data_IF_576372509062
#
_entry.id   IF_576372509062
#
_cell.length_a   1.000
_cell.length_b   1.000
_cell.length_c   1.000
_cell.angle_alpha   90.00
_cell.angle_beta   90.00
_cell.angle_gamma   90.00
#
_symmetry.space_group_name_H-M   'P 1'
#
loop_
_entity.id
_entity.type
_entity.pdbx_description
1 polymer ?
#
# COMPACT_ATOMS: atom_id res chain seq x y z
N UNK A 1 -22.97 -28.91 -3.91
CA UNK A 1 -23.33 -27.65 -2.37
C UNK A 1 -23.05 -29.07 -1.12
N UNK A 2 -22.30 -30.13 -1.22
CA UNK A 2 -21.73 -30.67 0.63
C UNK A 2 -20.44 -30.38 0.27
N UNK A 3 -19.87 -30.35 -0.78
CA UNK A 3 -18.01 -30.33 -1.44
C UNK A 3 -17.84 -28.92 -1.19
N UNK A 4 -18.35 -28.48 -1.82
CA UNK A 4 -18.56 -26.28 -1.68
C UNK A 4 -18.65 -25.81 0.27
N UNK A 5 -19.67 -26.53 0.73
CA UNK A 5 -19.35 -26.09 1.96
C UNK A 5 -18.18 -26.67 3.28
N UNK A 6 -18.10 -27.58 2.34
CA UNK A 6 -16.35 -28.56 3.57
C UNK A 6 -15.52 -27.74 3.34
N UNK A 7 -15.34 -27.22 2.13
CA UNK A 7 -13.77 -26.42 1.46
C UNK A 7 -14.37 -24.48 2.45
N UNK A 8 -15.71 -24.69 2.53
CA UNK A 8 -15.97 -23.04 2.97
C UNK A 8 -15.65 -22.90 4.52
N UNK A 9 -16.01 -24.44 5.26
CA UNK A 9 -15.60 -24.54 6.62
C UNK A 9 -14.06 -24.65 6.58
N UNK A 10 -13.11 -25.21 6.06
CA UNK A 10 -11.79 -26.04 6.29
C UNK A 10 -11.23 -23.98 5.49
N UNK A 11 -11.58 -23.65 4.59
CA UNK A 11 -11.04 -22.04 4.45
C UNK A 11 -11.39 -21.41 5.78
N UNK A 12 -12.51 -20.85 6.53
CA UNK A 12 -13.15 -20.45 7.67
C UNK A 12 -11.83 -20.75 8.64
N UNK A 13 -12.01 -22.24 8.88
CA UNK A 13 -10.80 -22.46 10.04
C UNK A 13 -9.51 -21.75 9.54
N UNK A 14 -8.97 -22.10 8.55
CA UNK A 14 -7.39 -21.84 7.78
C UNK A 14 -7.53 -19.97 8.62
N UNK A 15 -8.24 -19.25 7.65
CA UNK A 15 -8.26 -17.92 8.03
C UNK A 15 -8.51 -17.51 9.68
N UNK A 16 -9.32 -18.25 10.41
CA UNK A 16 -9.03 -17.83 11.74
C UNK A 16 -7.79 -18.50 12.30
N UNK A 17 -6.79 -19.72 12.01
CA UNK A 17 -5.99 -20.05 12.32
C UNK A 17 -4.53 -18.79 11.92
N UNK A 18 -4.89 -18.32 11.05
CA UNK A 18 -4.09 -17.48 10.10
C UNK A 18 -4.09 -16.27 10.42
N UNK A 19 -5.33 -15.36 11.34
CA UNK A 19 -5.54 -14.03 12.36
C UNK A 19 -5.63 -14.35 13.86
N UNK A 20 -5.21 -15.63 13.91
CA UNK A 20 -4.55 -16.26 15.48
C UNK A 20 -2.91 -16.06 15.60
N UNK A 21 -2.66 -16.71 14.13
CA UNK A 21 -0.74 -16.66 14.25
C UNK A 21 -0.11 -15.33 14.06
N UNK A 22 -0.88 -14.48 13.08
CA UNK A 22 -0.94 -13.02 13.06
C UNK A 22 -0.15 -12.34 14.19
N UNK A 23 -1.96 -12.24 15.25
CA UNK A 23 -2.13 -11.79 16.43
C UNK A 23 -0.74 -11.84 17.50
N UNK A 24 -0.59 -13.37 17.32
CA UNK A 24 0.70 -13.92 17.94
C UNK A 24 2.18 -13.44 17.62
N UNK A 25 2.18 -13.42 16.54
CA UNK A 25 3.33 -12.85 15.96
C UNK A 25 3.57 -11.86 15.95
N UNK A 26 2.27 -10.56 16.05
CA UNK A 26 2.51 -9.34 15.79
C UNK A 26 2.84 -9.03 17.46
N UNK A 27 2.07 -9.55 17.97
CA UNK A 27 2.52 -9.39 19.52
C UNK A 27 3.76 -9.76 19.96
N UNK A 28 4.76 -10.86 19.65
CA UNK A 28 5.82 -11.13 19.98
C UNK A 28 6.87 -9.82 18.96
N UNK A 29 6.60 -9.53 17.77
CA UNK A 29 7.55 -8.32 17.15
C UNK A 29 7.22 -6.98 17.79
N UNK A 30 6.20 -6.79 18.30
CA UNK A 30 6.35 -5.34 19.22
C UNK A 30 6.33 -5.46 20.48
N UNK A 31 6.60 -6.73 21.37
CA UNK A 31 7.23 -6.96 22.55
C UNK A 31 8.60 -6.28 22.34
N UNK A 32 9.61 -6.77 21.43
CA UNK A 32 10.77 -6.40 21.21
C UNK A 32 11.00 -5.21 21.44
N UNK A 33 12.45 -4.78 21.82
CA UNK A 33 13.07 -3.42 21.83
C UNK A 33 12.80 -2.37 20.91
N UNK A 34 13.36 -2.88 19.39
CA UNK A 34 13.13 -2.54 17.91
C UNK A 34 11.33 -2.41 17.56
N UNK A 35 10.67 -3.51 18.57
CA UNK A 35 9.09 -3.27 17.49
C UNK A 35 8.47 -1.91 17.61
N UNK A 36 7.79 -1.74 16.34
CA UNK A 36 7.25 -0.76 15.94
C UNK A 36 8.08 0.68 15.74
N UNK A 37 9.33 0.40 15.33
CA UNK A 37 10.43 1.38 14.98
C UNK A 37 10.05 2.02 13.98
N UNK A 38 9.52 2.21 13.38
CA UNK A 38 9.24 3.25 12.55
C UNK A 38 7.71 4.30 13.36
N UNK A 39 7.67 3.70 14.17
CA UNK A 39 6.32 4.90 14.82
C UNK A 39 7.08 5.47 15.47
N UNK A 40 8.06 4.71 16.30
CA UNK A 40 9.24 5.67 16.83
C UNK A 40 9.39 6.78 16.96
N UNK A 41 10.02 7.35 15.12
CA UNK A 41 10.13 8.69 15.48
C UNK A 41 9.05 9.79 15.18
N UNK A 42 7.73 9.40 15.28
CA UNK A 42 6.62 10.10 15.36
C UNK A 42 6.46 10.59 16.56
N UNK A 43 6.69 9.54 17.46
CA UNK A 43 6.29 9.83 18.63
C UNK A 43 7.29 10.31 19.47
N UNK A 44 8.58 10.24 19.04
CA UNK A 44 9.73 11.25 19.75
C UNK A 44 8.89 12.55 18.95
N UNK A 45 9.29 12.59 17.73
CA UNK A 45 9.36 14.42 17.62
C UNK A 45 7.25 14.81 17.44
N UNK A 46 7.14 13.80 17.99
CA UNK A 46 5.47 14.37 18.89
C UNK A 46 5.68 15.17 19.95
N UNK A 47 6.80 15.35 20.52
CA UNK A 47 6.99 15.80 22.15
C UNK A 47 7.88 16.92 21.81
N UNK A 48 8.71 17.20 20.62
CA UNK A 48 9.18 18.45 19.96
C UNK A 48 7.95 19.14 19.19
N UNK A 49 6.80 19.07 18.85
CA UNK A 49 5.64 19.77 18.50
C UNK A 49 4.91 20.05 19.66
N UNK A 50 5.03 19.23 20.85
CA UNK A 50 3.93 19.66 22.00
C UNK A 50 5.11 20.90 22.74
N UNK A 51 6.28 21.00 22.33
CA UNK A 51 6.91 22.30 22.75
C UNK A 51 6.53 23.40 22.04
N UNK A 52 6.12 23.47 20.94
CA UNK A 52 6.31 24.45 19.79
C UNK A 52 7.54 24.19 18.86
N UNK A 53 8.05 23.16 18.73
CA UNK A 53 9.14 23.09 17.88
C UNK A 53 8.64 22.32 16.46
N UNK A 54 9.40 23.10 15.52
CA UNK A 54 9.13 22.10 14.36
C UNK A 54 9.63 20.74 14.32
N UNK A 55 8.93 19.95 14.12
CA UNK A 55 9.17 18.23 14.22
C UNK A 55 10.14 18.15 12.85
N UNK A 56 10.21 18.61 12.26
CA UNK A 56 10.81 18.52 10.43
C UNK A 56 12.64 18.89 11.05
N UNK A 57 12.45 20.37 11.58
CA UNK A 57 13.59 20.91 11.85
C UNK A 57 14.48 20.20 13.17
N UNK A 58 13.37 19.65 13.92
CA UNK A 58 14.17 18.96 14.87
C UNK A 58 14.62 17.40 14.77
N UNK A 59 14.03 17.29 13.51
CA UNK A 59 14.54 15.55 13.02
C UNK A 59 16.15 16.34 12.38
N UNK A 60 15.97 17.16 11.75
CA UNK A 60 17.25 17.82 11.41
C UNK A 60 18.83 17.62 12.02
N UNK A 61 18.12 18.41 13.19
CA UNK A 61 19.15 19.02 14.50
C UNK A 61 19.17 18.31 15.46
N UNK A 62 18.24 16.57 15.47
CA UNK A 62 18.68 15.86 16.26
C UNK A 62 18.37 16.61 17.83
N UNK A 63 17.78 17.38 17.30
CA UNK A 63 17.09 18.02 18.69
C UNK A 63 16.60 17.29 19.73
N UNK A 64 16.92 17.01 21.08
CA UNK A 64 16.42 16.32 22.06
C UNK A 64 15.07 17.25 22.92
N UNK A 65 13.91 16.71 22.83
CA UNK A 65 12.60 16.99 23.56
C UNK A 65 13.16 17.44 25.26
N UNK A 66 12.22 18.43 25.44
CA UNK A 66 12.62 18.80 26.89
C UNK A 66 11.89 18.14 28.01
N UNK A 67 12.23 18.49 29.53
CA UNK A 67 11.45 17.66 30.35
C UNK A 67 10.59 18.73 31.39
N UNK A 68 10.12 18.42 32.23
CA UNK A 68 9.01 16.69 32.10
C UNK A 68 7.82 16.75 31.50
N UNK A 69 7.66 15.60 31.30
CA UNK A 69 6.24 15.01 30.30
C UNK A 69 5.14 14.26 31.19
N UNK A 70 4.18 14.95 31.26
CA UNK A 70 3.05 14.02 31.45
C UNK A 70 2.18 13.22 30.53
N UNK A 71 1.49 12.11 30.48
CA UNK A 71 1.10 11.34 29.48
C UNK A 71 0.02 11.17 29.62
N UNK A 72 -1.16 10.94 28.80
CA UNK A 72 -2.14 10.96 29.31
C UNK A 72 -3.00 9.38 29.80
N UNK A 73 -1.99 7.96 30.08
CA UNK A 73 -2.00 7.22 30.51
C UNK A 73 -1.59 7.12 31.73
N UNK A 74 -1.09 8.54 32.54
CA UNK A 74 -0.81 8.65 34.03
C UNK A 74 0.61 8.56 34.37
N UNK A 75 1.40 7.93 33.22
CA UNK A 75 2.75 7.95 33.15
C UNK A 75 3.52 9.23 33.49
N UNK A 76 4.42 9.57 34.28
CA UNK A 76 5.17 11.22 34.79
C UNK A 76 6.49 10.53 34.15
N UNK A 77 7.22 11.10 32.87
CA UNK A 77 8.51 10.93 33.35
C UNK A 77 9.67 12.35 33.52
N UNK A 78 10.56 12.06 34.14
CA UNK A 78 11.51 13.12 34.88
C UNK A 78 12.63 12.99 33.73
N UNK A 79 12.95 11.90 32.83
CA UNK A 79 13.95 11.69 32.07
C UNK A 79 13.37 12.52 30.74
N UNK A 80 14.30 13.45 29.55
CA UNK A 80 13.54 13.26 28.12
C UNK A 80 13.37 11.90 27.75
N UNK A 81 12.41 12.15 26.60
CA UNK A 81 11.98 10.73 26.01
C UNK A 81 13.17 10.31 25.19
N UNK A 82 14.23 9.28 25.77
CA UNK A 82 15.85 9.18 25.21
C UNK A 82 15.01 8.37 23.42
N UNK A 83 15.90 8.82 22.74
CA UNK A 83 15.73 8.08 21.29
C UNK A 83 16.43 6.37 21.36
N UNK A 84 15.82 5.90 21.40
CA UNK A 84 15.77 4.38 21.45
C UNK A 84 17.11 4.34 21.08
N UNK A 85 18.90 4.26 21.44
CA UNK A 85 19.78 3.27 20.46
C UNK A 85 19.53 3.00 19.17
N UNK A 86 19.79 3.44 18.19
CA UNK A 86 19.45 2.45 16.54
C UNK A 86 18.43 2.40 16.05
N UNK A 87 17.34 3.33 17.05
CA UNK A 87 15.66 3.61 16.04
C UNK A 87 16.47 5.44 15.26
N UNK A 88 15.04 4.77 13.76
CA UNK A 88 15.75 6.11 13.33
C UNK A 88 14.78 7.01 14.05
N UNK A 89 15.27 8.80 13.95
CA UNK A 89 14.68 9.64 14.80
C UNK A 89 14.33 10.54 12.70
N UNK A 90 14.22 10.53 11.69
CA UNK A 90 13.37 11.12 11.14
C UNK A 90 12.19 10.92 10.52
N UNK A 91 11.37 11.62 10.48
CA UNK A 91 9.56 11.14 9.63
C UNK A 91 9.74 11.86 8.47
N UNK A 92 9.23 10.72 7.75
CA UNK A 92 8.97 10.49 6.15
C UNK A 92 7.68 10.62 5.62
N UNK A 93 6.88 11.45 6.40
CA UNK A 93 5.38 10.86 5.81
C UNK A 93 4.75 13.09 6.19
N UNK A 94 4.20 13.89 4.91
CA UNK A 94 3.87 15.06 4.94
C UNK A 94 3.06 15.23 6.46
N UNK A 95 2.72 16.29 6.66
CA UNK A 95 1.71 16.94 7.57
C UNK A 95 0.54 16.47 8.06
N UNK A 96 -0.48 15.67 6.91
CA UNK A 96 -1.72 15.22 7.79
C UNK A 96 -1.36 14.02 8.60
N UNK A 97 -0.80 13.10 7.83
CA UNK A 97 -0.37 11.84 8.59
C UNK A 97 0.42 11.98 10.08
N UNK A 98 0.87 12.94 9.79
CA UNK A 98 2.28 12.91 10.57
C UNK A 98 1.43 13.85 11.63
N UNK A 99 0.42 14.53 11.92
CA UNK A 99 -0.12 14.99 12.71
C UNK A 99 -0.88 13.89 13.14
N UNK A 100 -1.74 13.14 12.57
CA UNK A 100 -2.10 11.80 13.45
C UNK A 100 -1.09 11.33 14.52
N UNK A 101 -0.30 10.68 13.45
CA UNK A 101 1.20 9.91 14.26
C UNK A 101 1.77 10.81 15.12
N UNK A 102 2.09 11.74 15.56
CA UNK A 102 2.07 13.03 16.77
C UNK A 102 1.23 12.36 17.80
N UNK A 103 0.02 12.17 17.57
CA UNK A 103 -1.10 12.27 18.77
C UNK A 103 -0.44 10.98 19.85
N UNK A 104 0.20 10.14 19.02
CA UNK A 104 0.82 8.97 19.81
C UNK A 104 1.65 9.58 21.04
N UNK A 105 2.15 10.70 20.95
CA UNK A 105 3.04 11.39 21.82
C UNK A 105 2.35 11.63 23.21
N UNK A 106 1.19 11.62 23.35
CA UNK A 106 0.28 11.69 24.38
C UNK A 106 0.24 10.52 25.14
N UNK A 107 0.60 9.32 25.26
CA UNK A 107 0.87 8.06 25.48
C UNK A 107 2.41 7.86 25.80
N UNK A 108 2.65 7.12 26.85
CA UNK A 108 3.80 6.39 27.31
C UNK A 108 4.16 5.53 25.87
N UNK A 109 5.35 5.46 25.59
CA UNK A 109 5.80 4.36 24.68
C UNK A 109 5.36 3.12 24.39
N UNK A 110 5.39 2.24 25.64
CA UNK A 110 4.81 0.97 25.73
C UNK A 110 3.16 1.10 25.56
N UNK A 111 2.73 2.28 25.51
CA UNK A 111 1.13 1.77 25.13
C UNK A 111 0.89 2.83 24.10
N UNK A 112 1.85 3.61 23.82
CA UNK A 112 1.39 3.80 22.50
C UNK A 112 2.05 2.81 20.92
N UNK A 113 3.00 1.81 21.56
CA UNK A 113 2.88 0.70 20.17
C UNK A 113 1.64 0.02 20.61
N UNK A 114 1.23 -0.56 21.70
CA UNK A 114 -0.36 -1.46 21.77
C UNK A 114 -1.47 -0.57 21.03
N UNK A 115 -1.52 0.87 21.45
CA UNK A 115 -2.65 1.64 20.69
C UNK A 115 -2.66 1.03 18.70
N UNK A 116 -1.38 1.30 18.78
CA UNK A 116 -0.72 1.57 17.20
C UNK A 116 -0.93 -0.30 16.58
N UNK A 117 -0.66 -1.57 17.44
CA UNK A 117 -1.55 -2.37 17.26
C UNK A 117 -3.05 -2.88 16.98
N UNK A 118 -3.69 -2.13 18.29
CA UNK A 118 -5.40 -2.29 17.76
C UNK A 118 -5.51 -1.32 16.92
N UNK A 119 -4.99 -0.11 16.02
CA UNK A 119 -5.60 0.31 15.25
C UNK A 119 -5.42 -0.78 13.96
N UNK A 120 -4.09 -1.33 13.70
CA UNK A 120 -3.52 -1.97 12.65
C UNK A 120 -4.52 -3.51 12.30
N UNK A 121 -4.36 -4.00 13.42
CA UNK A 121 -5.90 -4.83 13.72
C UNK A 121 -7.05 -4.64 13.14
N UNK A 122 -7.51 -3.64 13.56
CA UNK A 122 -8.54 -3.77 12.73
C UNK A 122 -8.75 -3.17 11.39
N UNK A 123 -7.70 -2.64 11.34
CA UNK A 123 -7.70 -2.17 9.46
C UNK A 123 -7.38 -4.02 8.53
N UNK A 124 -6.78 -4.71 9.42
CA UNK A 124 -6.32 -5.68 9.00
C UNK A 124 -7.32 -6.42 8.84
N UNK A 125 -8.77 -6.56 9.71
CA UNK A 125 -9.66 -7.39 9.52
C UNK A 125 -10.68 -6.32 8.46
N UNK A 126 -10.84 -5.15 8.15
CA UNK A 126 -11.58 -4.47 7.55
C UNK A 126 -10.50 -4.78 5.46
N UNK A 127 -9.37 -5.00 5.97
CA UNK A 127 -8.46 -4.79 4.54
C UNK A 127 -9.12 -5.60 3.20
N UNK A 128 -9.50 -6.75 3.43
CA UNK A 128 -10.07 -7.78 2.51
C UNK A 128 -11.41 -7.65 2.17
N UNK A 129 -12.02 -7.08 2.72
CA UNK A 129 -13.28 -5.84 2.52
C UNK A 129 -13.18 -4.97 1.20
N UNK A 130 -12.26 -4.19 1.78
CA UNK A 130 -11.49 -3.07 0.91
C UNK A 130 -11.67 -3.56 -0.03
N UNK A 131 -10.20 -4.28 -0.24
CA UNK A 131 -9.70 -4.72 -1.63
C UNK A 131 -10.79 -5.60 -2.54
N UNK A 132 -11.90 -6.51 -1.90
CA UNK A 132 -12.88 -6.79 -2.90
C UNK A 132 -14.18 -5.64 -3.56
N UNK A 133 -14.34 -4.88 -2.81
CA UNK A 133 -15.17 -3.56 -2.64
C UNK A 133 -14.59 -2.71 -3.50
N UNK A 134 -13.20 -2.87 -3.93
CA UNK A 134 -12.52 -1.71 -4.45
C UNK A 134 -12.69 -2.28 -5.93
N UNK A 135 -13.01 -3.27 -6.47
CA UNK A 135 -12.90 -4.32 -7.23
C UNK A 135 -14.65 -3.75 -8.28
N UNK A 136 -14.45 -3.80 -9.51
CA UNK A 136 -15.86 -2.95 -9.90
C UNK A 136 -16.65 -4.38 -10.17
N UNK A 137 -16.32 -5.12 -10.28
CA UNK A 137 -17.26 -6.48 -10.33
C UNK A 137 -17.07 -7.51 -8.58
N UNK A 138 -17.16 -7.08 -7.80
CA UNK A 138 -17.02 -7.79 -6.90
C UNK A 138 -18.31 -8.65 -6.47
N UNK A 139 -19.40 -7.95 -7.10
CA UNK A 139 -20.97 -8.91 -6.61
C UNK A 139 -20.65 -10.08 -7.52
N UNK A 140 -19.66 -10.27 -8.62
CA UNK A 140 -19.68 -11.61 -9.36
C UNK A 140 -19.31 -13.17 -8.57
N UNK A 141 -18.08 -12.55 -7.29
CA UNK A 141 -17.59 -13.34 -6.33
C UNK A 141 -18.93 -14.50 -5.57
N UNK A 142 -18.49 -15.04 -5.90
CA UNK A 142 -18.91 -16.68 -4.86
C UNK A 142 -18.41 -16.36 -3.67
N UNK A 143 -19.34 -16.90 -2.29
CA UNK A 143 -18.66 -16.81 -1.31
C UNK A 143 -17.24 -17.59 -0.85
N UNK A 144 -17.04 -18.70 -1.61
CA UNK A 144 -15.65 -19.36 -2.22
C UNK A 144 -14.64 -18.00 -2.57
N UNK A 145 -15.11 -17.48 -3.12
CA UNK A 145 -14.27 -16.61 -3.84
C UNK A 145 -13.72 -15.38 -3.02
N UNK A 146 -14.72 -15.34 -2.17
CA UNK A 146 -14.41 -14.09 -1.50
C UNK A 146 -13.56 -14.77 0.11
N UNK A 147 -14.03 -15.94 0.11
CA UNK A 147 -13.14 -16.43 1.36
C UNK A 147 -11.72 -16.80 1.21
N UNK A 148 -11.50 -17.19 -0.24
CA UNK A 148 -9.82 -17.14 -0.85
C UNK A 148 -9.17 -16.03 -0.72
N UNK A 149 -10.07 -14.57 -1.01
CA UNK A 149 -9.72 -13.69 -0.89
C UNK A 149 -9.06 -12.85 0.09
N UNK A 150 -10.08 -13.25 1.30
CA UNK A 150 -9.23 -13.33 2.83
C UNK A 150 -8.50 -14.06 3.16
N UNK A 151 -8.53 -15.45 3.31
CA UNK A 151 -7.23 -16.18 3.81
C UNK A 151 -6.24 -16.07 2.77
N UNK A 152 -5.70 -15.42 1.90
CA UNK A 152 -4.73 -14.60 1.05
C UNK A 152 -4.41 -13.33 1.59
N UNK A 153 -5.27 -12.46 2.15
CA UNK A 153 -5.26 -11.37 2.34
C UNK A 153 -4.24 -11.40 4.08
N UNK A 154 -5.13 -12.18 4.68
CA UNK A 154 -4.52 -12.61 6.05
C UNK A 154 -3.21 -13.32 6.15
N UNK A 155 -2.88 -14.17 5.22
CA UNK A 155 -1.27 -14.83 4.90
C UNK A 155 -0.57 -14.09 4.41
N UNK A 156 -0.72 -12.69 4.03
CA UNK A 156 0.30 -12.09 2.87
C UNK A 156 0.87 -11.17 4.19
N UNK A 157 2.01 -11.90 3.91
CA UNK A 157 3.71 -11.84 4.69
C UNK A 157 3.63 -9.84 4.87
N UNK A 158 3.32 -9.20 4.03
CA UNK A 158 3.62 -7.85 4.19
C UNK A 158 2.54 -6.68 5.13
N UNK A 159 1.79 -7.13 5.15
CA UNK A 159 0.44 -6.88 6.17
C UNK A 159 0.84 -6.92 7.58
N UNK A 160 1.54 -8.17 7.77
CA UNK A 160 1.74 -8.18 9.62
C UNK A 160 3.16 -7.70 9.44
N UNK A 161 4.05 -7.45 8.34
CA UNK A 161 5.33 -6.56 8.13
C UNK A 161 5.16 -5.34 8.90
N UNK A 162 3.87 -4.67 7.84
CA UNK A 162 3.84 -3.22 8.25
C UNK A 162 3.47 -3.07 9.64
N UNK A 163 2.86 -3.96 10.43
CA UNK A 163 2.37 -3.77 11.98
C UNK A 163 3.71 -3.69 12.98
N UNK A 164 4.09 -4.66 12.33
CA UNK A 164 5.58 -5.20 13.54
C UNK A 164 6.41 -4.48 13.69
N UNK A 165 6.93 -3.56 12.55
CA UNK A 165 7.83 -2.30 12.36
C UNK A 165 7.42 -0.91 12.33
N UNK A 166 6.03 -0.66 13.13
CA UNK A 166 5.23 0.14 13.07
C UNK A 166 5.35 1.19 12.06
N UNK A 167 5.28 0.74 10.48
CA UNK A 167 4.91 1.31 8.80
C UNK A 167 3.46 1.49 9.22
N UNK A 168 3.27 2.67 8.52
CA UNK A 168 2.30 3.22 7.58
C UNK A 168 1.16 3.16 6.50
N UNK A 169 2.02 2.04 6.10
CA UNK A 169 1.67 1.53 4.41
C UNK A 169 0.22 0.64 4.64
N UNK A 170 -0.18 0.22 5.48
CA UNK A 170 -1.67 -0.75 6.26
C UNK A 170 -2.36 0.42 5.77
N UNK A 171 -2.66 1.76 6.67
CA UNK A 171 -3.40 2.81 7.18
C UNK A 171 -3.41 3.62 5.70
N UNK A 172 -2.13 3.77 5.03
CA UNK A 172 -2.49 4.48 3.91
C UNK A 172 -3.07 3.50 2.66
N UNK A 173 -3.00 2.80 2.75
CA UNK A 173 -3.27 1.85 1.30
C UNK A 173 -4.69 1.46 1.68
N UNK A 174 -4.93 1.02 3.08
CA UNK A 174 -6.95 1.15 3.81
C UNK A 174 -7.42 2.76 3.35
N UNK A 175 -6.78 3.76 3.20
CA UNK A 175 -7.80 5.03 3.08
C UNK A 175 -7.67 5.61 1.44
N UNK A 176 -6.79 4.85 0.83
CA UNK A 176 -6.93 4.56 -0.84
C UNK A 176 -8.04 4.03 -1.48
N UNK A 177 -7.84 2.69 -0.97
CA UNK A 177 -9.24 2.44 -1.18
C UNK A 177 -10.33 2.16 -1.11
N UNK A 178 -10.86 3.06 0.46
CA UNK A 178 -11.61 3.62 0.60
C UNK A 178 -11.89 4.98 0.14
N UNK A 179 -11.05 5.58 -0.60
CA UNK A 179 -11.02 6.66 -1.27
C UNK A 179 -11.63 6.25 -2.40
N UNK A 180 -11.28 5.06 -3.65
CA UNK A 180 -11.81 4.27 -4.26
C UNK A 180 -13.14 4.15 -4.33
N UNK A 181 -13.26 3.47 -2.92
CA UNK A 181 -14.81 3.07 -3.07
C UNK A 181 -16.31 3.95 -3.23
N UNK A 182 -15.52 5.68 -1.92
CA UNK A 182 -16.67 6.45 -2.04
C UNK A 182 -16.54 7.45 -2.36
N UNK A 183 -15.88 7.50 -3.62
CA UNK A 183 -15.34 8.38 -4.71
C UNK A 183 -16.76 9.20 -5.17
N UNK A 184 -18.19 8.12 -6.08
CA UNK A 184 -18.85 8.52 -7.18
C UNK A 184 -19.88 8.94 -6.05
N UNK A 185 -20.34 8.47 -4.48
CA UNK A 185 -21.33 9.21 -4.10
C UNK A 185 -21.06 10.08 -2.66
N UNK A 186 -19.64 10.11 -2.07
CA UNK A 186 -19.08 10.60 -1.37
C UNK A 186 -18.14 11.25 -1.43
N UNK A 187 -17.73 12.22 -2.70
CA UNK A 187 -16.48 12.43 -3.17
C UNK A 187 -15.88 13.45 -2.12
N UNK A 188 -16.41 14.27 -1.17
CA UNK A 188 -15.55 15.16 -0.55
C UNK A 188 -15.01 14.41 1.16
N UNK A 189 -15.27 13.03 1.40
CA UNK A 189 -15.06 12.05 2.34
C UNK A 189 -13.83 11.12 1.30
N UNK A 190 -13.90 10.99 0.18
CA UNK A 190 -13.15 10.60 -0.85
C UNK A 190 -11.67 11.28 -0.82
N UNK A 191 -11.69 12.56 -1.57
CA UNK A 191 -11.01 13.80 -1.42
C UNK A 191 -9.78 13.71 -0.12
N UNK A 192 -10.77 13.71 0.94
CA UNK A 192 -10.34 13.86 2.35
C UNK A 192 -9.06 12.19 2.71
N UNK A 193 -9.60 11.23 2.39
CA UNK A 193 -8.65 10.23 2.58
C UNK A 193 -7.67 10.29 1.55
N UNK A 194 -8.05 10.72 0.16
CA UNK A 194 -6.98 10.96 -0.47
C UNK A 194 -6.07 11.72 0.04
N UNK A 195 -6.54 13.19 0.19
CA UNK A 195 -5.59 14.37 1.18
C UNK A 195 -4.58 13.42 2.33
N UNK A 196 -5.27 12.35 3.10
CA UNK A 196 -4.47 12.10 4.27
C UNK A 196 -3.44 10.83 3.41
N UNK A 197 -4.15 10.02 2.59
CA UNK A 197 -2.83 9.39 2.50
C UNK A 197 -1.96 9.58 1.12
N UNK A 198 -1.52 10.67 0.41
CA UNK A 198 -0.84 11.42 -0.32
C UNK A 198 0.17 11.67 0.78
N UNK A 199 0.23 11.61 2.70
CA UNK A 199 1.16 12.01 2.96
C UNK A 199 2.36 10.99 2.94
N UNK A 200 2.24 9.37 2.30
CA UNK A 200 2.98 8.68 1.67
C UNK A 200 2.89 8.48 0.06
N UNK A 201 3.28 9.85 -0.75
CA UNK A 201 3.32 9.76 -1.81
C UNK A 201 3.93 8.45 -2.83
N UNK A 202 4.96 7.86 -2.06
CA UNK A 202 5.68 6.73 -3.01
C UNK A 202 4.16 5.74 -3.48
N UNK A 203 3.06 5.50 -2.63
CA UNK A 203 1.87 4.94 -2.15
C UNK A 203 0.19 5.08 -3.04
N UNK A 204 0.71 6.61 -2.73
CA UNK A 204 -0.33 7.58 -3.48
C UNK A 204 -0.37 7.52 -4.40
N UNK A 205 0.60 7.59 -5.24
CA UNK A 205 1.18 8.18 -7.09
C UNK A 205 0.06 7.21 -7.48
N UNK A 206 0.42 5.72 -7.86
CA UNK A 206 -0.41 5.57 -8.56
C UNK A 206 -2.21 5.52 -8.73
N UNK A 207 -2.73 5.64 -7.69
CA UNK A 207 -4.11 6.48 -7.49
C UNK A 207 -4.08 7.73 -7.86
N UNK A 208 -3.28 8.51 -8.11
CA UNK A 208 -3.33 10.06 -8.39
C UNK A 208 -3.77 9.86 -9.99
N UNK A 209 -2.38 9.19 -10.55
CA UNK A 209 -2.23 8.83 -11.75
C UNK A 209 -3.39 8.46 -12.44
N UNK A 210 -4.03 7.08 -11.58
CA UNK A 210 -5.04 6.63 -12.19
C UNK A 210 -6.68 7.17 -12.39
N UNK A 211 -6.98 8.47 -10.63
CA UNK A 211 -7.71 9.24 -11.58
C UNK A 211 -7.67 10.29 -12.61
N UNK A 212 -6.54 10.60 -12.32
CA UNK A 212 -6.27 11.65 -14.00
C UNK A 212 -6.45 11.01 -14.79
N UNK A 213 -6.01 10.04 -15.32
CA UNK A 213 -6.30 9.49 -16.55
C UNK A 213 -7.99 8.47 -16.86
N UNK A 214 -8.30 8.15 -16.18
CA UNK A 214 -9.99 8.62 -16.13
C UNK A 214 -10.41 9.45 -16.39
N UNK A 215 -9.66 10.88 -16.58
CA UNK A 215 -10.66 12.48 -17.30
C UNK A 215 -11.90 12.81 -16.86
N UNK A 216 -12.51 11.96 -15.72
CA UNK A 216 -13.52 12.69 -14.90
C UNK A 216 -13.38 14.04 -14.42
N UNK A 217 -14.30 14.99 -14.41
CA UNK A 217 -14.48 16.33 -13.65
C UNK A 217 -14.73 15.98 -11.96
N UNK A 218 -14.98 14.90 -11.60
CA UNK A 218 -15.27 14.35 -10.02
C UNK A 218 -13.95 14.34 -9.50
N UNK A 219 -12.71 13.43 -10.27
CA UNK A 219 -11.78 13.39 -9.78
C UNK A 219 -10.89 14.69 -9.88
N UNK A 220 -10.58 15.14 -10.58
CA UNK A 220 -10.52 16.26 -10.39
C UNK A 220 -10.55 17.49 -9.10
N UNK A 221 -11.92 17.41 -9.08
CA UNK A 221 -12.53 18.03 -7.36
C UNK A 221 -12.18 17.15 -5.84
N UNK A 222 -11.78 16.21 -6.48
CA UNK A 222 -11.07 14.83 -5.75
C UNK A 222 -9.72 15.29 -5.07
N UNK A 223 -9.71 15.33 -5.85
CA UNK A 223 -7.51 15.85 -5.91
C UNK A 223 -7.18 17.14 -5.42
N UNK A 224 -8.23 18.39 -5.77
CA UNK A 224 -8.30 19.88 -5.15
C UNK A 224 -8.38 19.17 -3.59
N UNK A 225 -9.55 18.90 -3.20
CA UNK A 225 -9.72 18.40 -1.87
C UNK A 225 -8.48 17.91 -1.31
N UNK A 226 -8.10 16.67 -1.85
CA UNK A 226 -7.01 16.04 -1.68
C UNK A 226 -5.55 17.19 -0.73
N UNK A 227 -5.19 18.32 -2.18
CA UNK A 227 -4.36 18.95 -1.95
C UNK A 227 -4.91 20.40 -0.67
N UNK A 228 -6.07 20.18 -0.45
CA UNK A 228 -6.32 21.64 0.53
C UNK A 228 -6.31 20.55 1.86
N UNK A 229 -6.72 19.33 1.92
CA UNK A 229 -5.89 18.58 3.06
C UNK A 229 -4.58 18.81 3.37
N UNK A 230 -3.36 18.21 2.63
CA UNK A 230 -2.08 18.34 2.21
C UNK A 230 -1.78 20.03 2.82
N UNK A 231 -2.61 20.94 2.67
CA UNK A 231 -2.33 22.13 3.12
C UNK A 231 -2.33 22.68 4.27
N UNK A 232 -3.59 22.74 4.67
CA UNK A 232 -4.52 22.69 6.09
C UNK A 232 -3.06 21.21 6.76
N UNK A 233 -3.03 20.39 6.57
CA UNK A 233 -1.55 19.88 7.77
C UNK A 233 -0.55 20.98 7.76
N UNK A 234 -0.44 21.07 6.72
CA UNK A 234 0.96 21.93 7.22
C UNK A 234 0.52 23.81 7.93
N UNK A 235 -0.41 23.94 7.32
CA UNK A 235 -0.57 25.27 8.08
C UNK A 235 -1.03 24.93 9.57
N UNK A 236 -1.29 23.48 9.96
CA UNK A 236 -1.70 23.08 11.30
C UNK A 236 -0.33 23.21 12.16
N UNK A 237 0.32 22.26 11.46
CA UNK A 237 1.99 22.12 11.82
C UNK A 237 2.71 23.55 12.03
N UNK A 238 2.39 24.61 11.06
CA UNK A 238 2.89 26.02 11.57
C UNK A 238 2.44 26.45 12.65
N UNK A 239 1.06 26.58 12.75
CA UNK A 239 0.69 27.33 13.90
C UNK A 239 0.68 26.78 15.25
N UNK A 240 1.28 24.79 15.27
CA UNK A 240 1.37 24.22 16.63
C UNK A 240 2.99 24.47 17.04
N UNK A 241 3.75 24.86 16.02
CA UNK A 241 4.91 24.97 15.63
C UNK A 241 5.52 26.56 16.06
N UNK A 242 5.14 27.69 15.80
CA UNK A 242 5.35 28.81 15.14
C UNK A 242 6.22 29.24 14.37
N UNK A 243 6.05 28.08 13.36
CA UNK A 243 6.71 28.43 12.29
C UNK A 243 6.16 28.98 10.87
N UNK A 244 6.53 29.63 10.11
CA UNK A 244 6.02 29.90 8.83
C UNK A 244 5.41 27.97 7.83
N UNK A 245 4.63 28.35 7.06
CA UNK A 245 4.15 27.18 6.05
C UNK A 245 5.38 26.68 5.46
N UNK A 246 6.08 28.19 4.98
CA UNK A 246 7.36 27.88 3.95
C UNK A 246 8.55 27.23 4.49
N UNK A 247 8.25 27.41 5.76
CA UNK A 247 9.82 27.00 6.83
C UNK A 247 9.34 25.90 6.63
N UNK A 248 8.19 25.02 7.06
CA UNK A 248 7.84 23.71 7.39
C UNK A 248 7.87 23.08 5.86
N UNK A 249 7.62 23.13 4.86
CA UNK A 249 7.94 22.89 3.74
C UNK A 249 9.37 22.42 3.60
N UNK A 250 9.80 23.36 3.72
CA UNK A 250 11.62 23.73 3.69
C UNK A 250 11.92 22.28 4.18
N UNK A 251 12.03 22.30 5.20
CA UNK A 251 12.55 21.41 6.19
C UNK A 251 11.86 20.02 5.90
N UNK A 252 10.24 19.86 5.76
CA UNK A 252 10.33 18.59 4.82
C UNK A 252 11.12 18.02 3.85
N UNK A 253 11.80 19.01 2.87
CA UNK A 253 12.16 18.78 1.63
C UNK A 253 13.39 18.24 1.73
N UNK A 254 14.27 18.55 2.95
CA UNK A 254 15.64 18.55 3.42
C UNK A 254 15.36 17.15 3.80
N UNK A 255 14.49 16.97 5.05
CA UNK A 255 14.10 15.46 5.65
C UNK A 255 14.06 14.70 4.64
N UNK A 256 13.57 14.81 3.89
CA UNK A 256 13.16 13.83 2.45
C UNK A 256 14.57 13.57 1.85
N UNK A 257 15.45 14.77 1.49
CA UNK A 257 16.48 14.53 0.84
C UNK A 257 17.58 13.59 1.65
N UNK A 258 17.59 13.91 3.17
CA UNK A 258 18.98 13.04 3.85
C UNK A 258 18.24 11.88 3.67
N UNK A 259 16.54 11.15 3.84
CA UNK A 259 16.16 9.89 3.40
C UNK A 259 16.42 9.26 2.39
N UNK A 260 16.30 10.00 1.36
CA UNK A 260 16.75 9.38 0.19
C UNK A 260 18.03 9.14 -0.26
N UNK A 261 19.19 10.04 0.57
CA UNK A 261 20.14 9.46 0.34
C UNK A 261 21.15 8.22 1.54
N UNK A 262 20.21 8.37 2.15
CA UNK A 262 20.48 7.16 3.04
C UNK A 262 19.90 5.68 2.44
N UNK A 263 18.95 5.46 1.56
CA UNK A 263 18.49 4.69 1.25
C UNK A 263 18.72 4.35 -0.44
N UNK A 264 19.99 4.59 -0.73
CA UNK A 264 20.04 4.47 -2.33
C UNK A 264 20.21 2.71 -2.24
N UNK A 265 20.29 1.90 -1.91
CA UNK A 265 20.61 0.46 -2.06
C UNK A 265 19.95 -0.46 -1.44
N UNK A 266 18.82 -0.68 -0.54
CA UNK A 266 17.52 -1.51 0.08
C UNK A 266 16.39 -1.14 -0.71
N UNK A 267 15.86 -2.36 -0.62
CA UNK A 267 14.03 -2.15 -1.17
C UNK A 267 13.77 -2.58 -2.40
N UNK A 268 12.95 -3.06 -2.95
CA UNK A 268 11.74 -3.86 -4.16
C UNK A 268 11.85 -2.54 -4.89
N UNK A 269 12.70 -2.44 -5.96
CA UNK A 269 13.32 -1.05 -6.98
C UNK A 269 14.01 -2.26 -7.63
N UNK A 270 14.08 -1.60 -9.23
CA UNK A 270 14.75 -1.99 -10.57
C UNK A 270 16.44 -2.01 -10.23
N UNK A 271 16.61 -0.69 -9.82
CA UNK A 271 18.04 -0.94 -9.19
C UNK A 271 18.60 -2.11 -8.21
N UNK A 272 17.51 -2.73 -7.94
CA UNK A 272 18.35 -4.32 -6.63
C UNK A 272 18.75 -4.88 -7.89
N UNK A 273 18.69 -5.41 -9.35
CA UNK A 273 19.04 -5.93 -10.39
C UNK A 273 20.28 -5.77 -10.67
N UNK A 274 20.51 -4.69 -10.48
CA UNK A 274 22.09 -3.89 -10.95
C UNK A 274 23.07 -4.05 -10.02
N UNK A 275 24.33 -4.07 -10.58
CA UNK A 275 25.70 -3.62 -9.38
C UNK A 275 25.57 -2.50 -8.71
N UNK A 276 25.86 -2.08 -7.55
CA UNK A 276 25.86 -0.90 -7.11
C UNK A 276 26.76 0.31 -7.82
N UNK A 277 26.03 1.36 -7.99
CA UNK A 277 26.86 2.34 -8.65
C UNK A 277 26.66 2.49 -10.37
N UNK A 278 25.85 1.68 -10.38
CA UNK A 278 25.59 1.30 -12.02
C UNK A 278 24.92 3.02 -12.68
N UNK A 279 25.76 3.07 -13.85
CA UNK A 279 24.78 4.23 -14.90
C UNK A 279 23.33 3.68 -15.65
N UNK A 280 23.55 2.34 -15.24
CA UNK A 280 22.15 1.63 -16.30
C UNK A 280 20.72 1.92 -15.31
N UNK A 281 21.25 2.04 -14.54
CA UNK A 281 19.49 2.72 -13.46
C UNK A 281 18.71 3.42 -14.24
N UNK A 282 19.02 4.75 -14.54
CA UNK A 282 18.02 5.73 -15.19
C UNK A 282 17.75 5.53 -15.91
N UNK A 283 18.51 5.33 -17.52
CA UNK A 283 18.55 4.55 -18.64
C UNK A 283 16.97 3.44 -18.67
N UNK A 284 17.51 2.25 -17.88
CA UNK A 284 16.33 1.51 -17.74
C UNK A 284 14.87 1.67 -16.97
N UNK A 285 15.11 2.68 -15.62
CA UNK A 285 13.92 3.74 -15.33
C UNK A 285 12.90 4.18 -16.37
N UNK A 286 13.86 4.56 -17.22
CA UNK A 286 13.17 5.51 -18.55
C UNK A 286 12.90 4.48 -19.90
N UNK A 287 13.26 3.42 -19.82
CA UNK A 287 12.97 2.25 -20.80
C UNK A 287 11.36 1.95 -19.99
N UNK A 288 11.61 1.13 -18.66
CA UNK A 288 10.28 0.71 -18.21
C UNK A 288 8.97 1.77 -18.29
N UNK A 289 9.45 3.17 -17.77
CA UNK A 289 8.34 4.20 -18.07
C UNK A 289 7.98 4.37 -19.26
N UNK A 290 8.76 4.56 -20.63
CA UNK A 290 8.26 4.72 -22.26
C UNK A 290 7.37 3.25 -22.53
N UNK A 291 7.57 2.06 -21.89
CA UNK A 291 6.90 1.00 -22.21
C UNK A 291 5.38 0.82 -21.43
N UNK A 292 5.41 1.39 -19.90
CA UNK A 292 4.44 1.57 -19.30
C UNK A 292 3.66 2.52 -19.97
N UNK A 293 3.96 3.59 -20.33
CA UNK A 293 3.16 4.96 -21.29
C UNK A 293 2.34 4.21 -22.51
N UNK A 294 3.36 3.42 -23.18
CA UNK A 294 2.74 2.60 -24.41
C UNK A 294 1.48 2.03 -23.93
N UNK A 295 1.62 1.28 -23.08
CA UNK A 295 0.87 0.10 -22.19
C UNK A 295 -0.58 0.92 -21.96
N UNK A 296 -0.46 2.32 -21.71
CA UNK A 296 -0.90 2.87 -20.51
C UNK A 296 -2.37 3.52 -22.20
N UNK A 297 -1.63 4.21 -23.04
CA UNK A 297 -1.85 5.02 -24.24
C UNK A 297 -2.67 4.03 -24.91
N UNK A 298 -2.18 2.41 -25.14
CA UNK A 298 -3.03 1.62 -25.80
C UNK A 298 -4.40 1.06 -24.95
N UNK A 299 -4.12 0.93 -23.95
CA UNK A 299 -5.97 0.59 -22.91
C UNK A 299 -6.45 2.05 -22.87
N UNK A 300 -5.74 3.43 -22.89
CA UNK A 300 -7.05 4.42 -23.25
C UNK A 300 -7.34 4.62 -24.76
N UNK A 301 -6.24 4.08 -25.88
CA UNK A 301 -7.20 3.55 -26.98
C UNK A 301 -8.47 2.62 -27.19
N UNK A 302 -7.78 1.40 -26.72
CA UNK A 302 -8.99 0.76 -25.88
C UNK A 302 -10.25 0.44 -25.50
N UNK A 303 -9.99 1.69 -24.53
CA UNK A 303 -11.67 2.34 -23.99
C UNK A 303 -12.16 2.81 -25.25
N UNK A 304 -12.28 3.51 -26.53
CA UNK A 304 -12.85 4.37 -27.23
C UNK A 304 -13.48 2.91 -28.31
N UNK A 305 -13.43 1.55 -27.84
CA UNK A 305 -13.92 0.45 -29.01
C UNK A 305 -14.45 -0.53 -27.90
N UNK A 306 -14.70 -0.49 -26.73
CA UNK A 306 -14.99 -1.23 -25.55
C UNK A 306 -16.32 -0.82 -25.66
N UNK A 307 -17.37 -1.68 -24.50
CA UNK A 307 -18.87 -2.00 -24.10
C UNK A 307 -18.40 -1.08 -22.72
N UNK A 308 -19.44 0.30 -22.02
CA UNK A 308 -20.01 1.28 -21.30
C UNK A 308 -19.28 0.45 -20.06
N UNK A 309 -19.48 -1.11 -20.14
CA UNK A 309 -19.83 -1.82 -18.66
C UNK A 309 -18.09 -2.80 -18.83
N UNK A 310 -17.76 -2.62 -19.78
CA UNK A 310 -15.97 -3.43 -19.48
C UNK A 310 -14.72 -2.00 -18.63
N UNK A 311 -15.37 -0.50 -19.63
CA UNK A 311 -14.83 0.49 -19.23
C UNK A 311 -14.00 0.04 -17.37
N UNK A 312 -14.77 0.19 -16.79
CA UNK A 312 -14.64 -0.34 -15.12
C UNK A 312 -13.73 -1.25 -14.95
N UNK A 313 -13.61 -2.51 -16.04
CA UNK A 313 -12.37 -3.44 -15.36
C UNK A 313 -10.80 -2.66 -16.71
N UNK A 314 -11.22 -2.40 -17.08
CA UNK A 314 -9.93 -1.89 -17.96
C UNK A 314 -9.51 -0.87 -17.79
N UNK A 315 -10.23 -0.19 -16.73
CA UNK A 315 -9.97 1.29 -15.50
C UNK A 315 -8.85 0.19 -14.31
N UNK A 316 -9.65 -0.43 -14.03
CA UNK A 316 -8.70 -1.61 -12.95
C UNK A 316 -6.98 -2.35 -13.30
N UNK A 317 -7.15 -2.55 -14.53
CA UNK A 317 -6.00 -2.76 -15.07
C UNK A 317 -5.48 -1.74 -15.39
N UNK A 318 -5.46 -0.71 -15.68
CA UNK A 318 -4.66 0.78 -15.70
C UNK A 318 -4.23 0.83 -14.56
N UNK A 319 -4.75 0.66 -13.22
CA UNK A 319 -4.61 1.39 -11.77
C UNK A 319 -3.40 -0.31 -11.30
N UNK A 320 -3.73 -1.27 -11.71
CA UNK A 320 -2.36 -2.34 -11.32
C UNK A 320 -1.79 -2.32 -12.07
N UNK A 321 -1.01 -1.69 -13.40
CA UNK A 321 0.08 -1.29 -14.24
C UNK A 321 0.81 -0.52 -13.56
N UNK A 322 -0.09 0.74 -12.96
CA UNK A 322 0.21 1.76 -12.24
C UNK A 322 0.86 1.30 -10.93
N UNK A 323 0.42 0.69 -10.58
CA UNK A 323 0.93 0.42 -9.31
C UNK A 323 2.54 -0.91 -9.05
N UNK A 324 2.46 -1.37 -10.02
CA UNK A 324 3.40 -1.91 -10.98
C UNK A 324 4.45 -1.41 -10.62
N UNK A 325 4.29 -0.59 -11.73
CA UNK A 325 5.68 0.38 -12.39
C UNK A 325 5.68 1.23 -10.91
N UNK A 326 4.82 1.71 -10.15
CA UNK A 326 5.73 2.30 -8.99
C UNK A 326 6.99 1.70 -8.06
N UNK A 327 6.14 0.43 -7.82
CA UNK A 327 7.40 -0.45 -7.62
C UNK A 327 8.79 -0.70 -8.33
N UNK A 328 8.25 -0.58 -9.46
CA UNK A 328 9.80 -0.97 -10.15
C UNK A 328 11.09 -0.12 -10.41
N UNK A 329 9.96 1.09 -10.23
CA UNK A 329 10.79 3.10 -10.15
C UNK A 329 11.20 3.55 -8.93
N UNK A 330 10.73 3.67 -8.15
CA UNK A 330 10.53 4.00 -6.68
C UNK A 330 11.21 2.65 -5.84
N UNK A 331 11.70 3.34 -4.84
CA UNK A 331 11.93 2.60 -3.30
C UNK A 331 10.85 2.43 -2.72
N UNK A 332 10.64 1.18 -2.56
CA UNK A 332 9.73 0.62 -1.31
C UNK A 332 10.01 -0.61 -0.54
N UNK A 333 9.73 -0.75 1.02
CA UNK A 333 9.78 -1.40 1.59
C UNK A 333 9.30 -3.05 1.33
N UNK A 334 9.19 -3.73 1.72
CA UNK A 334 8.99 -5.54 1.48
C UNK A 334 7.01 -5.36 2.43
N UNK A 335 7.18 -4.20 3.39
CA UNK A 335 5.92 -3.80 3.48
C UNK A 335 4.67 -3.07 3.04
N UNK A 336 5.71 -2.18 1.64
CA UNK A 336 4.63 -1.68 1.02
C UNK A 336 3.79 -2.44 0.00
N UNK A 337 4.06 -4.00 -0.67
CA UNK A 337 3.66 -4.74 -1.37
C UNK A 337 2.25 -4.91 -0.84
N UNK A 338 2.28 -4.78 0.33
CA UNK A 338 0.61 -4.87 0.62
C UNK A 338 -0.25 -3.86 -0.77
N UNK A 339 -0.33 -3.61 -1.10
CA UNK A 339 -0.83 -2.96 -2.04
C UNK A 339 -1.03 -4.01 -3.28
N UNK A 340 -0.01 -4.45 -3.97
CA UNK A 340 -0.33 -5.85 -4.85
C UNK A 340 -1.74 -6.88 -4.56
N UNK A 341 -2.57 -6.47 -3.26
CA UNK A 341 -3.68 -7.29 -3.22
C UNK A 341 -5.08 -6.86 -3.99
N UNK A 342 -4.62 -5.82 -4.69
CA UNK A 342 -5.35 -5.30 -5.45
C UNK A 342 -5.32 -6.04 -6.53
N UNK A 343 -4.47 -7.00 -6.95
CA UNK A 343 -4.05 -7.79 -8.27
C UNK A 343 -5.55 -8.96 -8.18
N UNK A 344 -5.42 -9.36 -6.56
CA UNK A 344 -5.73 -10.98 -6.14
C UNK A 344 -7.20 -10.77 -6.80
N UNK A 345 -8.23 -9.84 -6.65
CA UNK A 345 -9.66 -9.72 -7.35
C UNK A 345 -9.70 -9.73 -9.31
N UNK A 346 -8.90 -9.33 -9.36
CA UNK A 346 -8.47 -9.17 -11.31
C UNK A 346 -8.31 -10.82 -11.46
N UNK A 347 -7.11 -11.33 -11.07
CA UNK A 347 -6.64 -12.32 -11.30
C UNK A 347 -7.84 -13.52 -11.23
N UNK A 348 -8.44 -13.61 -9.71
CA UNK A 348 -9.42 -14.74 -9.62
C UNK A 348 -10.66 -14.45 -10.63
N UNK A 349 -11.17 -13.18 -10.67
CA UNK A 349 -12.07 -12.64 -12.27
C UNK A 349 -11.91 -13.67 -13.17
N UNK A 350 -10.38 -13.40 -13.70
CA UNK A 350 -9.66 -13.42 -14.90
C UNK A 350 -10.49 -15.11 -15.01
N UNK A 351 -9.48 -15.90 -13.88
CA UNK A 351 -10.10 -17.42 -14.00
C UNK A 351 -11.31 -17.96 -13.65
N UNK A 352 -11.95 -17.14 -13.42
CA UNK A 352 -13.80 -17.49 -13.23
C UNK A 352 -14.80 -17.06 -14.33
N UNK A 353 -14.10 -16.10 -14.80
CA UNK A 353 -15.39 -15.53 -16.11
C UNK A 353 -14.39 -15.02 -17.34
N UNK A 354 -13.31 -16.19 -17.94
CA UNK A 354 -12.49 -16.14 -18.49
C UNK A 354 -13.50 -15.66 -20.18
N UNK A 355 -14.20 -15.28 -20.20
CA UNK A 355 -15.25 -15.22 -21.21
C UNK A 355 -15.16 -13.45 -21.65
N UNK A 356 -14.85 -12.71 -20.76
CA UNK A 356 -14.44 -11.57 -20.75
C UNK A 356 -12.88 -11.21 -21.85
N UNK A 357 -11.91 -12.16 -21.35
CA UNK A 357 -11.22 -12.46 -22.25
C UNK A 357 -10.85 -13.54 -23.46
N UNK A 358 -9.67 -13.40 -24.15
CA UNK A 358 -9.87 -13.88 -25.64
C UNK A 358 -8.70 -15.01 -24.98
N UNK A 359 -8.70 -16.10 -23.91
CA UNK A 359 -8.50 -17.16 -23.32
C UNK A 359 -8.55 -17.96 -24.08
N UNK A 360 -7.03 -18.68 -24.30
CA UNK A 360 -7.35 -20.21 -24.44
C UNK A 360 -6.88 -20.80 -23.39
N UNK A 361 -7.37 -22.09 -23.48
CA UNK A 361 -6.73 -22.92 -21.89
C UNK A 361 -5.72 -22.94 -21.45
N UNK A 362 -4.54 -23.01 -22.33
CA UNK A 362 -3.33 -22.84 -22.24
C UNK A 362 -3.04 -21.33 -21.52
N UNK A 363 -3.79 -20.31 -21.35
CA UNK A 363 -3.51 -19.48 -21.33
C UNK A 363 -4.09 -19.19 -19.72
N UNK A 364 -5.49 -19.95 -19.62
CA UNK A 364 -5.97 -20.02 -18.19
C UNK A 364 -4.76 -20.79 -17.49
N UNK A 365 -4.22 -22.10 -17.71
CA UNK A 365 -3.32 -22.36 -16.71
C UNK A 365 -1.69 -21.71 -16.49
N UNK A 366 -1.55 -20.71 -17.22
CA UNK A 366 -0.20 -20.18 -17.15
C UNK A 366 -0.75 -18.81 -16.14
N UNK A 367 -1.95 -18.37 -16.44
CA UNK A 367 -2.72 -17.36 -15.46
C UNK A 367 -2.68 -17.44 -14.03
N UNK A 368 -3.26 -19.31 -14.01
CA UNK A 368 -3.38 -19.73 -12.96
C UNK A 368 -1.71 -20.30 -11.82
N UNK A 369 -0.58 -20.04 -12.54
CA UNK A 369 0.10 -20.66 -12.39
C UNK A 369 1.47 -19.09 -11.93
N UNK A 370 0.81 -17.94 -12.46
CA UNK A 370 1.52 -16.92 -11.92
C UNK A 370 0.59 -16.56 -10.90
N UNK A 371 -0.14 -17.02 -10.44
CA UNK A 371 -0.78 -16.40 -9.58
C UNK A 371 -0.63 -17.08 -8.08
N UNK A 372 -0.50 -18.55 -8.59
CA UNK A 372 0.39 -19.19 -7.26
C UNK A 372 1.36 -18.72 -7.22
N UNK A 373 2.39 -18.77 -8.05
CA UNK A 373 3.93 -17.78 -7.89
C UNK A 373 3.39 -16.45 -6.52
N UNK A 374 2.66 -16.09 -7.68
CA UNK A 374 2.65 -14.60 -6.34
C UNK A 374 1.81 -14.67 -5.00
N UNK A 375 0.85 -15.49 -5.30
CA UNK A 375 -0.09 -16.02 -3.32
C UNK A 375 1.28 -16.39 -3.00
N UNK A 376 2.59 -17.54 -3.22
CA UNK A 376 3.59 -18.50 -2.26
C UNK A 376 4.58 -17.13 -2.39
N UNK A 377 4.94 -16.43 -3.50
CA UNK A 377 5.63 -15.27 -3.11
C UNK A 377 5.16 -14.41 -1.54
N UNK A 378 4.63 -13.63 -1.96
CA UNK A 378 3.68 -12.78 -0.89
C UNK A 378 3.47 -13.30 0.21
N UNK A 379 3.01 -15.17 0.55
CA UNK A 379 2.90 -15.45 1.85
C UNK A 379 3.68 -16.17 2.32
N UNK A 380 5.10 -16.09 2.12
CA UNK A 380 6.86 -16.44 2.42
C UNK A 380 6.76 -15.51 3.72
N UNK A 381 7.27 -15.76 4.93
CA UNK A 381 6.62 -14.67 6.24
C UNK A 381 8.35 -13.76 5.69
N UNK A 382 8.46 -12.45 5.59
CA UNK A 382 9.60 -12.16 5.88
C UNK A 382 10.37 -12.08 7.10
N UNK A 383 9.68 -12.56 8.36
CA UNK A 383 10.00 -13.55 9.18
C UNK A 383 10.98 -14.56 9.51
N UNK A 384 10.96 -15.40 7.84
CA UNK A 384 11.91 -16.33 7.89
C UNK A 384 13.48 -15.66 7.35
N UNK A 385 13.12 -14.18 6.57
CA UNK A 385 14.16 -13.95 6.00
C UNK A 385 14.65 -12.70 7.22
N UNK A 386 13.65 -12.19 8.47
CA UNK A 386 14.41 -11.43 9.74
C UNK A 386 15.17 -12.65 10.59
N UNK A 387 14.97 -13.56 10.54
CA UNK A 387 15.07 -14.09 11.41
C UNK A 387 16.77 -15.36 11.03
N UNK A 388 16.76 -15.07 9.50
CA UNK A 388 18.33 -15.40 8.74
C UNK A 388 18.71 -14.43 8.83
N UNK A 389 18.50 -13.45 9.12
CA UNK A 389 19.21 -12.13 8.61
C UNK A 389 20.26 -11.46 10.68
N UNK A 390 19.70 -12.17 11.21
CA UNK A 390 20.54 -11.91 12.70
C UNK A 390 21.65 -12.27 12.41
N UNK A 391 22.18 -13.10 11.37
CA UNK A 391 23.92 -13.39 11.42
C UNK A 391 24.65 -12.97 10.19
N UNK A 392 25.96 -11.89 10.63
CA UNK A 392 26.52 -11.27 9.52
C UNK A 392 26.33 -11.87 8.18
N UNK A 393 26.20 -12.76 7.68
CA UNK A 393 26.42 -13.65 6.29
C UNK A 393 24.92 -13.47 5.38
N UNK A 394 24.13 -12.54 5.76
CA UNK A 394 22.21 -12.41 5.21
C UNK A 394 22.51 -11.27 4.33
N UNK A 395 23.67 -10.56 4.38
CA UNK A 395 23.15 -9.35 3.45
C UNK A 395 22.42 -9.41 1.70
N UNK A 396 23.36 -10.88 1.24
CA UNK A 396 23.55 -11.81 -0.01
C UNK A 396 21.89 -12.37 -0.08
N UNK A 397 20.95 -12.54 1.12
CA UNK A 397 20.06 -13.46 0.75
C UNK A 397 18.85 -12.71 0.68
N UNK A 398 19.11 -11.26 1.71
CA UNK A 398 17.99 -10.06 1.83
C UNK A 398 18.14 -9.22 0.63
N UNK A 399 19.42 -9.87 -0.15
CA UNK A 399 19.16 -8.52 -2.22
C UNK A 399 18.72 -10.18 -2.79
N UNK A 400 19.14 -11.16 -2.49
CA UNK A 400 18.15 -12.34 -3.65
C UNK A 400 16.56 -12.25 -3.45
N UNK A 401 16.52 -11.62 -2.14
CA UNK A 401 14.60 -11.96 -1.81
C UNK A 401 14.53 -11.09 -2.84
N UNK A 402 14.87 -9.22 -2.39
CA UNK A 402 14.53 -8.36 -2.70
C UNK A 402 14.59 -8.41 -4.51
N UNK A 403 15.55 -9.23 -5.24
CA UNK A 403 15.69 -8.94 -6.38
C UNK A 403 14.32 -10.44 -7.17
N UNK A 404 14.53 -11.40 -6.24
CA UNK A 404 12.82 -12.41 -6.44
C UNK A 404 11.18 -11.08 -6.43
N UNK A 405 11.75 -10.38 -5.64
CA UNK A 405 10.26 -9.44 -6.05
C UNK A 405 10.37 -8.63 -7.12
N UNK A 406 11.27 -8.27 -7.28
CA UNK A 406 11.56 -7.68 -8.47
C UNK A 406 11.40 -7.99 -10.16
N UNK A 407 11.58 -9.36 -10.01
CA UNK A 407 11.27 -10.52 -10.81
C UNK A 407 9.81 -10.79 -10.99
N UNK A 408 9.27 -11.11 -9.82
CA UNK A 408 7.42 -10.95 -9.81
C UNK A 408 7.31 -10.16 -10.58
N UNK A 409 7.36 -8.62 -9.95
CA UNK A 409 6.32 -7.51 -10.12
C UNK A 409 6.52 -7.42 -12.01
N UNK A 410 7.84 -7.54 -12.65
CA UNK A 410 7.97 -7.49 -13.94
C UNK A 410 6.74 -8.94 -14.18
N UNK A 411 7.30 -10.19 -14.10
CA UNK A 411 5.97 -11.09 -14.53
C UNK A 411 4.97 -11.07 -14.52
N UNK A 412 4.52 -9.70 -13.13
CA UNK A 412 3.14 -9.41 -13.17
C UNK A 412 2.39 -8.46 -14.11
N UNK A 413 3.47 -7.45 -14.89
CA UNK A 413 3.45 -6.45 -15.23
C UNK A 413 3.51 -7.07 -17.13
N UNK A 414 4.06 -7.93 -17.41
CA UNK A 414 3.86 -8.55 -18.28
C UNK A 414 2.44 -9.65 -18.10
N UNK A 415 2.35 -10.41 -17.30
CA UNK A 415 0.52 -11.09 -17.20
C UNK A 415 -0.62 -9.78 -17.08
N UNK A 416 -0.32 -8.48 -16.40
CA UNK A 416 -1.36 -7.54 -16.70
C UNK A 416 -1.81 -6.56 -18.07
N UNK A 417 -0.77 -6.61 -18.97
CA UNK A 417 -0.39 -6.29 -19.96
C UNK A 417 -0.97 -6.81 -21.11
N UNK A 418 -1.04 -8.32 -20.94
CA UNK A 418 -0.98 -9.24 -21.97
C UNK A 418 -2.66 -9.26 -21.39
N UNK A 419 -2.77 -9.16 -20.16
CA UNK A 419 -4.80 -9.76 -19.84
C UNK A 419 -5.32 -8.65 -21.10
N UNK A 420 -4.73 -7.20 -20.40
CA UNK A 420 -4.76 -6.01 -21.00
C UNK A 420 -5.44 -6.22 -22.62
N UNK A 421 -4.26 -6.82 -23.58
CA UNK A 421 -4.39 -6.81 -24.85
C UNK A 421 -5.60 -7.83 -25.26
N UNK A 422 -6.04 -8.79 -24.50
CA UNK A 422 -6.67 -9.91 -24.76
C UNK A 422 -8.16 -9.68 -24.02
N UNK A 423 -8.53 -8.25 -23.57
CA UNK A 423 -9.99 -7.71 -23.10
C UNK A 423 -10.79 -8.00 -24.83
N UNK A 424 -11.75 -8.74 -24.24
CA UNK A 424 -13.09 -8.29 -25.70
C UNK A 424 -13.23 -7.64 -26.12
N UNK A 425 -14.28 -7.52 -27.50
CA UNK A 425 -14.62 -6.53 -27.82
C UNK A 425 -16.21 -6.64 -27.33
N UNK A 426 -16.68 -5.13 -27.11
CA UNK A 426 -18.25 -5.80 -27.27
C UNK A 426 -19.04 -6.20 -27.71
N UNK A 427 -19.28 -6.37 -28.74
CA UNK A 427 -20.10 -7.86 -29.45
C UNK A 427 -19.67 -8.78 -29.41
N UNK A 428 -18.10 -9.32 -28.98
CA UNK A 428 -17.78 -10.75 -28.39
C UNK A 428 -18.31 -10.99 -26.99
N UNK A 429 -18.16 -10.40 -26.22
CA UNK A 429 -18.58 -10.15 -24.62
C UNK A 429 -20.02 -10.45 -24.69
N UNK A 430 -20.76 -10.17 -25.36
CA UNK A 430 -22.70 -9.68 -25.38
C UNK A 430 -22.89 -10.92 -25.95
N UNK A 431 -22.12 -11.42 -27.16
CA UNK A 431 -22.89 -12.71 -27.63
C UNK A 431 -22.65 -14.07 -26.50
N UNK A 432 -21.51 -13.71 -25.83
CA UNK A 432 -21.28 -14.59 -25.13
C UNK A 432 -21.79 -14.82 -23.51
N UNK A 433 -22.08 -13.92 -22.95
CA UNK A 433 -23.06 -13.16 -21.81
C UNK A 433 -24.62 -12.73 -21.96
N UNK A 434 -25.30 -13.53 -22.35
CA UNK A 434 -26.91 -13.80 -23.28
C UNK A 434 -27.49 -13.95 -21.38
N UNK A 435 -26.20 -13.99 -20.38
CA UNK A 435 -26.90 -14.75 -18.78
C UNK A 435 -26.37 -13.31 -17.96
N UNK A 436 -25.68 -12.56 -18.36
CA UNK A 436 -25.71 -11.51 -17.50
C UNK A 436 -27.36 -10.72 -16.83
N UNK A 437 -27.23 -10.61 -15.53
CA UNK A 437 -29.04 -10.24 -15.37
C UNK A 437 -28.81 -8.57 -15.35
N UNK A 438 -30.09 -8.10 -15.86
CA UNK A 438 -30.34 -7.07 -16.55
C UNK A 438 -30.00 -6.00 -15.31
N UNK A 439 -29.95 -6.03 -13.76
CA UNK A 439 -29.58 -5.43 -12.71
C UNK A 439 -28.13 -4.69 -12.93
N UNK A 440 -26.94 -5.79 -13.09
CA UNK A 440 -26.07 -5.44 -13.38
C UNK A 440 -25.54 -4.17 -14.28
N UNK A 441 -25.85 -3.75 -15.09
CA UNK A 441 -26.20 -2.97 -16.22
C UNK A 441 -26.40 -1.64 -15.85
N UNK A 442 -26.85 -1.41 -15.04
CA UNK A 442 -27.51 -0.35 -14.86
C UNK A 442 -26.81 0.37 -13.37
N UNK A 443 -25.91 -0.34 -13.06
CA UNK A 443 -24.76 0.48 -12.08
C UNK A 443 -23.19 0.46 -12.83
N UNK A 444 -23.21 0.43 -13.83
CA UNK A 444 -21.90 0.94 -14.12
C UNK A 444 -21.92 2.60 -15.15
#
# INVERSE_FOLDING_TARGET
>A
MKFERLISIILLGAILGLLALDVYRITLGVRQPNGAHDLHPYWYRGHSLRQGLNPYRASLENEIPSLPVTYLDGVITQQPPIAQPGLPTFISNTAPLSLFLFSFSLYSWPFAKWLWVAINLLLILILPWLVLRSFPYDLYFKNLDRLIIFAIAFAFGSTRGSVMIGQTSLIVFSLLLGSLILRERHWLISGILMGIALSKYSLALPFVLFMLLELRPKNFVLLIVALIVQFFGVITLSYASGESPTTIFQDYIQVFKQISASHDRSGVQISTLLPPDSQLVIPIIGVISVVVLVVLLFGLWQRRKMATFTIPLLNYHLLAILIIWTFLIAYHGGYDLIMLLVLLPLFLFALRRPEFWRFTDLSKWLLAGILFLFIGMMCVPNSWVQLTIQKESDLETMLFIERLYVFMLLLLFIAISWMLSGLGSTNEVLEKTNTIPQEVIQYG
#
